data_IF_638576288054
#
_entry.id   IF_638576288054
#
_cell.length_a   1.000
_cell.length_b   1.000
_cell.length_c   1.000
_cell.angle_alpha   90.00
_cell.angle_beta   90.00
_cell.angle_gamma   90.00
#
_symmetry.space_group_name_H-M   'P 1'
#
loop_
_entity.id
_entity.type
_entity.pdbx_description
1 polymer ?
#
# COMPACT_ATOMS: atom_id res chain seq x y z
N UNK A 1 -41.86 23.14 28.90
CA UNK A 1 -42.90 22.18 29.41
C UNK A 1 -43.39 21.49 27.65
N UNK A 2 -43.13 19.73 28.01
CA UNK A 2 -43.73 19.13 27.12
C UNK A 2 -44.21 19.22 25.62
N UNK A 3 -44.17 18.13 24.73
CA UNK A 3 -44.54 16.86 24.97
C UNK A 3 -43.88 16.19 23.95
N UNK A 4 -43.38 15.32 23.52
CA UNK A 4 -42.79 13.80 22.34
C UNK A 4 -44.12 13.56 22.38
N UNK A 5 -44.98 13.62 20.82
CA UNK A 5 -45.52 12.95 20.32
C UNK A 5 -45.40 11.65 19.19
N UNK A 6 -45.70 10.52 19.84
CA UNK A 6 -45.19 8.92 19.40
C UNK A 6 -45.80 8.97 18.47
N UNK A 7 -45.25 8.71 17.27
CA UNK A 7 -45.59 8.01 15.71
C UNK A 7 -46.43 6.46 15.94
N UNK A 8 -47.30 5.87 16.16
CA UNK A 8 -47.47 4.59 15.82
C UNK A 8 -47.71 4.51 14.43
N UNK A 9 -46.94 2.65 13.39
CA UNK A 9 -47.61 2.73 12.40
C UNK A 9 -48.94 2.41 12.09
N UNK A 10 -49.05 2.84 10.84
CA UNK A 10 -50.83 2.85 10.28
C UNK A 10 -50.74 2.11 9.39
N UNK A 11 -51.52 0.75 10.06
CA UNK A 11 -52.50 -0.59 9.06
C UNK A 11 -52.67 0.17 7.81
N UNK A 12 -51.47 -0.24 6.62
CA UNK A 12 -52.65 -0.41 5.06
C UNK A 12 -53.52 -1.44 5.09
N UNK A 13 -54.61 -1.24 4.80
CA UNK A 13 -55.79 -2.06 4.09
C UNK A 13 -55.77 -2.14 2.74
N UNK A 14 -54.97 -3.21 2.41
CA UNK A 14 -55.25 -3.20 1.04
C UNK A 14 -57.15 -3.94 0.57
N UNK A 15 -57.66 -2.91 0.05
CA UNK A 15 -59.28 -3.04 -0.70
C UNK A 15 -59.03 -3.07 -2.25
N UNK A 16 -58.08 -3.86 -2.84
CA UNK A 16 -58.63 -3.68 -4.25
C UNK A 16 -59.43 -4.77 -4.57
N UNK A 17 -60.55 -4.42 -4.48
CA UNK A 17 -61.87 -5.26 -4.97
C UNK A 17 -61.84 -4.77 -6.54
N UNK A 18 -61.74 -5.14 -7.24
CA UNK A 18 -62.36 -4.96 -8.49
C UNK A 18 -63.50 -5.53 -9.02
N UNK A 19 -64.37 -4.54 -9.03
CA UNK A 19 -65.65 -4.89 -9.12
C UNK A 19 -66.00 -6.18 -10.53
N UNK A 20 -66.25 -7.04 -10.36
CA UNK A 20 -66.57 -8.37 -11.42
C UNK A 20 -67.53 -7.20 -12.47
N UNK A 21 -66.87 -7.06 -13.21
CA UNK A 21 -67.83 -6.72 -14.64
C UNK A 21 -68.60 -7.78 -15.14
N UNK A 22 -70.25 -7.63 -15.09
CA UNK A 22 -71.21 -8.21 -15.84
C UNK A 22 -70.18 -9.02 -17.53
N UNK A 23 -70.38 -10.05 -17.16
CA UNK A 23 -69.68 -10.76 -18.43
C UNK A 23 -71.46 -10.80 -19.23
N UNK A 24 -70.84 -10.02 -20.51
CA UNK A 24 -71.60 -9.63 -21.35
C UNK A 24 -71.63 -11.10 -22.48
N UNK A 25 -73.15 -11.42 -22.41
CA UNK A 25 -73.61 -12.62 -23.08
C UNK A 25 -72.35 -12.97 -24.20
N UNK A 26 -71.38 -13.56 -24.76
CA UNK A 26 -70.45 -13.55 -25.78
C UNK A 26 -71.43 -14.34 -26.96
N UNK A 27 -71.51 -13.39 -27.65
CA UNK A 27 -71.94 -14.10 -29.31
C UNK A 27 -71.62 -15.00 -29.81
N UNK A 28 -71.65 -16.60 -30.17
CA UNK A 28 -70.91 -17.56 -30.62
C UNK A 28 -70.34 -17.34 -31.88
N UNK A 29 -69.11 -17.44 -32.34
CA UNK A 29 -68.86 -17.32 -33.53
C UNK A 29 -69.17 -18.15 -34.48
N UNK A 30 -69.52 -17.23 -35.73
CA UNK A 30 -70.77 -17.93 -36.86
C UNK A 30 -69.72 -18.58 -37.81
N UNK A 31 -69.83 -20.23 -37.57
CA UNK A 31 -69.18 -20.92 -38.17
C UNK A 31 -68.91 -21.00 -39.92
N UNK A 32 -70.28 -20.10 -40.01
CA UNK A 32 -70.63 -20.21 -41.68
C UNK A 32 -70.51 -18.60 -42.65
N UNK A 33 -69.61 -17.89 -42.14
CA UNK A 33 -69.09 -16.87 -43.09
C UNK A 33 -67.88 -16.94 -42.99
N UNK A 34 -67.19 -17.88 -43.75
CA UNK A 34 -65.70 -18.11 -44.70
C UNK A 34 -66.10 -16.79 -45.71
N UNK A 35 -66.08 -15.93 -45.56
CA UNK A 35 -65.84 -14.94 -46.47
C UNK A 35 -64.04 -14.59 -46.45
N UNK A 36 -64.14 -15.51 -48.03
CA UNK A 36 -62.44 -15.17 -48.69
C UNK A 36 -62.39 -14.01 -48.73
N UNK A 37 -61.47 -13.05 -48.14
CA UNK A 37 -60.91 -11.76 -47.90
C UNK A 37 -60.27 -12.26 -49.63
N UNK A 38 -60.53 -11.84 -50.91
CA UNK A 38 -59.67 -11.37 -52.14
C UNK A 38 -59.48 -10.10 -51.85
N UNK A 39 -58.33 -10.42 -51.50
CA UNK A 39 -56.68 -9.10 -51.55
C UNK A 39 -57.12 -9.00 -52.84
N UNK A 40 -57.87 -8.52 -54.09
CA UNK A 40 -57.47 -7.93 -55.21
C UNK A 40 -56.06 -6.70 -55.24
N UNK A 41 -55.16 -7.49 -55.52
CA UNK A 41 -54.08 -6.38 -56.01
C UNK A 41 -54.41 -5.39 -57.02
N UNK A 42 -55.24 -4.53 -56.66
CA UNK A 42 -55.21 -3.59 -57.47
C UNK A 42 -54.39 -2.72 -56.99
N UNK A 43 -53.48 -2.55 -57.75
CA UNK A 43 -52.07 -1.87 -58.36
C UNK A 43 -52.70 -0.15 -58.88
N UNK A 44 -53.47 0.52 -57.97
CA UNK A 44 -53.86 1.91 -57.89
C UNK A 44 -52.31 2.64 -58.38
N UNK A 45 -52.46 3.42 -59.38
CA UNK A 45 -51.46 3.88 -60.45
C UNK A 45 -50.99 4.74 -59.38
N UNK A 46 -49.16 4.72 -58.99
CA UNK A 46 -48.84 5.66 -58.20
C UNK A 46 -48.85 7.11 -58.44
N UNK A 47 -49.98 7.64 -57.96
CA UNK A 47 -49.54 9.18 -57.87
C UNK A 47 -48.25 8.85 -56.89
N UNK A 48 -47.44 9.62 -57.22
CA UNK A 48 -46.10 10.05 -56.44
C UNK A 48 -46.41 10.24 -55.21
N UNK A 49 -47.06 9.99 -54.16
CA UNK A 49 -47.27 10.82 -52.91
C UNK A 49 -46.28 10.26 -51.85
N UNK A 50 -44.60 11.25 -51.87
CA UNK A 50 -43.61 11.00 -51.04
C UNK A 50 -43.80 10.48 -49.57
N UNK A 51 -43.13 9.43 -49.57
CA UNK A 51 -42.19 9.13 -48.25
C UNK A 51 -43.57 8.91 -47.07
N UNK A 52 -44.32 7.83 -46.70
CA UNK A 52 -44.46 7.20 -45.85
C UNK A 52 -45.41 8.22 -45.08
N UNK A 53 -46.26 9.38 -44.82
CA UNK A 53 -46.56 9.98 -44.28
C UNK A 53 -47.80 9.25 -42.80
N UNK A 54 -47.00 8.51 -42.15
CA UNK A 54 -47.16 8.36 -40.41
C UNK A 54 -47.78 6.93 -40.80
N UNK A 55 -47.24 5.62 -40.36
CA UNK A 55 -48.49 4.67 -40.87
C UNK A 55 -49.48 4.89 -39.68
N UNK A 56 -49.55 5.05 -38.71
CA UNK A 56 -50.76 5.35 -37.68
C UNK A 56 -52.09 5.88 -38.84
N UNK A 57 -51.80 6.58 -39.78
CA UNK A 57 -52.85 7.20 -40.72
C UNK A 57 -53.08 6.34 -41.83
N UNK A 58 -52.23 5.95 -42.51
CA UNK A 58 -52.70 4.61 -43.25
C UNK A 58 -53.67 3.89 -43.04
N UNK A 59 -54.51 3.95 -44.34
CA UNK A 59 -55.91 4.06 -44.02
C UNK A 59 -57.76 4.43 -43.76
N UNK A 60 -56.85 5.88 -43.19
CA UNK A 60 -58.00 6.54 -43.18
C UNK A 60 -57.97 7.74 -44.48
N UNK A 61 -58.98 7.02 -45.48
CA UNK A 61 -59.35 7.97 -46.61
C UNK A 61 -60.29 8.83 -46.08
N UNK A 62 -60.20 10.08 -47.20
CA UNK A 62 -61.00 11.50 -47.13
C UNK A 62 -60.21 11.98 -45.86
N UNK A 63 -59.48 11.68 -45.35
CA UNK A 63 -58.48 12.97 -44.27
C UNK A 63 -57.72 13.90 -44.91
N UNK A 64 -57.60 15.12 -44.75
CA UNK A 64 -56.51 15.94 -45.52
C UNK A 64 -55.88 16.24 -44.20
N UNK A 65 -54.61 16.06 -44.40
CA UNK A 65 -53.86 16.28 -42.91
C UNK A 65 -54.11 18.06 -43.44
N UNK A 66 -54.39 18.75 -42.26
CA UNK A 66 -54.08 20.19 -41.78
C UNK A 66 -53.08 20.35 -41.30
N UNK A 67 -52.35 22.13 -41.85
CA UNK A 67 -51.10 22.98 -41.54
C UNK A 67 -50.72 22.33 -39.87
N UNK A 68 -51.55 22.65 -38.92
CA UNK A 68 -51.89 22.39 -37.53
C UNK A 68 -51.34 20.93 -37.32
N UNK A 69 -51.47 19.86 -37.87
CA UNK A 69 -51.78 18.38 -37.59
C UNK A 69 -49.69 18.18 -38.09
N UNK A 70 -49.65 18.58 -39.75
CA UNK A 70 -48.24 18.52 -39.80
C UNK A 70 -47.41 19.01 -38.66
N UNK A 71 -47.58 20.72 -38.08
CA UNK A 71 -46.71 21.16 -37.30
C UNK A 71 -46.61 20.26 -36.15
N UNK A 72 -47.79 19.24 -35.06
CA UNK A 72 -48.17 18.71 -34.32
C UNK A 72 -46.87 17.51 -34.52
N UNK A 73 -47.23 17.06 -35.63
CA UNK A 73 -46.36 15.27 -36.00
C UNK A 73 -44.63 16.00 -35.98
N UNK A 74 -44.44 17.26 -36.55
CA UNK A 74 -43.45 17.17 -36.88
C UNK A 74 -42.44 17.45 -35.24
N UNK A 75 -43.40 18.36 -34.39
CA UNK A 75 -42.99 18.42 -33.01
C UNK A 75 -42.91 17.60 -32.38
N UNK A 76 -43.78 16.63 -32.57
CA UNK A 76 -43.52 15.31 -31.85
C UNK A 76 -42.83 14.58 -31.73
N UNK A 77 -42.22 14.35 -33.32
CA UNK A 77 -40.76 13.22 -34.01
C UNK A 77 -39.72 14.85 -33.35
N UNK A 78 -39.88 15.78 -33.11
CA UNK A 78 -38.52 16.22 -33.06
C UNK A 78 -38.34 16.35 -31.35
N UNK A 79 -39.32 16.21 -30.75
CA UNK A 79 -39.44 15.72 -29.31
C UNK A 79 -39.05 14.67 -29.09
N UNK A 80 -39.28 13.53 -29.89
CA UNK A 80 -39.13 11.77 -29.18
C UNK A 80 -37.12 11.75 -29.89
N UNK A 81 -36.71 13.02 -30.75
CA UNK A 81 -35.19 12.64 -30.94
C UNK A 81 -34.57 13.09 -30.26
N UNK A 82 -34.80 14.41 -29.96
CA UNK A 82 -34.41 15.21 -28.82
C UNK A 82 -34.34 14.31 -27.29
N UNK A 83 -35.15 13.87 -26.99
CA UNK A 83 -35.55 12.63 -25.86
C UNK A 83 -34.36 11.42 -26.29
N UNK A 84 -34.26 10.67 -27.18
CA UNK A 84 -33.76 9.67 -27.88
C UNK A 84 -32.05 10.13 -28.01
N UNK A 85 -31.71 11.37 -28.34
CA UNK A 85 -30.25 12.16 -27.95
C UNK A 85 -29.67 12.14 -26.98
N UNK A 86 -30.67 12.54 -26.01
CA UNK A 86 -29.85 12.72 -24.75
C UNK A 86 -30.34 11.39 -24.13
N UNK A 87 -31.02 10.62 -23.91
CA UNK A 87 -30.43 9.53 -23.44
C UNK A 87 -29.39 9.02 -24.09
N UNK A 88 -29.08 8.69 -25.19
CA UNK A 88 -27.63 8.14 -25.93
C UNK A 88 -26.42 9.19 -25.60
N UNK A 89 -26.53 10.16 -25.06
CA UNK A 89 -25.71 11.24 -24.79
C UNK A 89 -25.18 10.62 -22.82
N UNK A 90 -26.26 10.54 -22.14
CA UNK A 90 -26.39 10.06 -21.13
C UNK A 90 -25.62 8.35 -20.83
N UNK A 91 -26.04 7.77 -21.79
CA UNK A 91 -25.60 6.49 -21.79
C UNK A 91 -23.72 6.27 -22.21
N UNK A 92 -23.54 6.94 -23.05
CA UNK A 92 -21.87 7.74 -23.57
C UNK A 92 -21.19 7.87 -22.35
N UNK A 93 -21.67 9.12 -22.07
CA UNK A 93 -21.16 9.31 -21.30
C UNK A 93 -20.84 8.39 -19.45
N UNK A 94 -21.92 7.92 -19.09
CA UNK A 94 -21.78 6.45 -18.12
C UNK A 94 -21.22 5.60 -18.67
N UNK A 95 -20.69 5.01 -19.81
CA UNK A 95 -20.41 4.14 -20.53
C UNK A 95 -18.79 4.61 -20.85
N UNK A 96 -18.01 5.66 -20.82
CA UNK A 96 -17.08 6.87 -20.69
C UNK A 96 -16.20 6.77 -19.46
N UNK A 97 -17.32 6.45 -18.33
CA UNK A 97 -16.98 6.86 -16.85
C UNK A 97 -16.68 5.50 -16.36
N UNK A 98 -17.51 4.66 -17.08
CA UNK A 98 -17.45 3.21 -16.04
C UNK A 98 -15.80 2.46 -17.01
N UNK A 99 -15.37 2.97 -17.98
CA UNK A 99 -14.23 2.66 -18.68
C UNK A 99 -12.81 3.40 -18.12
N UNK A 100 -13.20 4.42 -17.69
CA UNK A 100 -12.10 5.54 -16.87
C UNK A 100 -11.58 4.73 -15.92
N UNK A 101 -12.90 4.30 -15.24
CA UNK A 101 -12.43 3.82 -13.79
C UNK A 101 -11.99 2.45 -13.67
N UNK A 102 -12.56 1.36 -14.63
CA UNK A 102 -11.76 0.33 -15.38
C UNK A 102 -10.35 0.89 -15.71
N UNK A 103 -9.79 1.54 -16.64
CA UNK A 103 -8.35 1.91 -16.71
C UNK A 103 -7.69 2.28 -15.39
N UNK A 104 -8.29 3.15 -14.49
CA UNK A 104 -7.66 3.94 -13.39
C UNK A 104 -7.05 2.37 -12.42
N UNK A 105 -7.86 1.48 -11.98
CA UNK A 105 -7.87 0.19 -11.89
C UNK A 105 -6.80 -0.34 -12.61
N UNK A 106 -6.87 -0.51 -13.67
CA UNK A 106 -5.67 -1.33 -14.12
C UNK A 106 -4.22 -0.59 -14.06
N UNK A 107 -4.15 0.52 -13.79
CA UNK A 107 -3.27 1.20 -13.92
C UNK A 107 -2.65 1.17 -12.57
N UNK A 108 -3.38 1.45 -11.26
CA UNK A 108 -3.18 0.98 -10.51
C UNK A 108 -2.90 -0.58 -9.96
N UNK A 109 -2.80 -1.41 -10.41
CA UNK A 109 -2.82 -2.74 -10.77
C UNK A 109 -1.25 -2.70 -11.49
N UNK A 110 -1.14 -2.59 -12.55
CA UNK A 110 -0.23 -2.47 -13.26
C UNK A 110 1.24 -1.21 -12.21
N UNK A 111 1.15 -0.98 -11.60
CA UNK A 111 2.14 0.17 -10.74
C UNK A 111 2.47 -0.81 -9.65
N UNK A 112 1.46 -1.23 -9.14
CA UNK A 112 1.58 -2.26 -7.61
C UNK A 112 2.86 -3.62 -8.13
N UNK A 113 2.18 -3.66 -9.32
CA UNK A 113 3.10 -5.26 -10.41
C UNK A 113 4.76 -4.35 -10.20
N UNK A 114 4.99 -3.44 -11.16
CA UNK A 114 6.21 -2.94 -11.15
C UNK A 114 6.82 -2.87 -9.33
N UNK A 115 6.43 -1.50 -8.74
CA UNK A 115 6.37 -1.79 -7.41
C UNK A 115 6.67 -3.79 -7.05
N UNK A 116 6.22 -4.41 -7.08
CA UNK A 116 6.85 -5.69 -6.87
C UNK A 116 8.04 -6.08 -7.60
N UNK A 117 7.70 -5.91 -8.74
CA UNK A 117 9.41 -5.90 -9.22
C UNK A 117 10.73 -5.09 -9.00
N UNK A 118 10.39 -3.98 -8.98
CA UNK A 118 11.25 -3.36 -8.13
C UNK A 118 12.03 -3.78 -6.74
N UNK A 119 11.31 -4.55 -6.43
CA UNK A 119 12.27 -5.23 -5.15
C UNK A 119 12.88 -6.30 -5.21
N UNK A 120 13.00 -7.30 -6.73
CA UNK A 120 13.75 -8.24 -7.18
C UNK A 120 14.98 -7.80 -7.15
N UNK A 121 16.04 -8.69 -6.64
CA UNK A 121 17.61 -7.92 -7.33
C UNK A 121 17.68 -7.62 -8.65
N UNK A 122 18.26 -7.20 -9.44
CA UNK A 122 19.33 -7.19 -10.36
C UNK A 122 19.70 -8.47 -10.72
N UNK A 123 19.51 -8.94 -12.11
CA UNK A 123 19.89 -10.06 -12.86
C UNK A 123 21.71 -10.11 -12.46
N UNK A 124 22.33 -9.23 -12.80
CA UNK A 124 23.97 -8.89 -12.05
C UNK A 124 24.13 -9.36 -10.63
N UNK A 125 23.10 -8.66 -9.61
CA UNK A 125 23.55 -9.32 -8.36
C UNK A 125 23.35 -10.29 -8.18
N UNK A 126 22.17 -11.32 -8.72
CA UNK A 126 21.88 -12.56 -8.66
C UNK A 126 22.87 -13.48 -9.21
N UNK A 127 23.54 -13.50 -10.27
CA UNK A 127 24.87 -13.61 -10.62
C UNK A 127 25.94 -13.57 -9.82
N UNK A 128 26.41 -12.54 -9.65
CA UNK A 128 27.13 -12.01 -8.42
C UNK A 128 27.38 -12.98 -7.35
N UNK A 129 25.51 -13.38 -6.67
CA UNK A 129 25.78 -14.12 -5.41
C UNK A 129 26.23 -15.33 -5.52
N UNK A 130 25.57 -16.37 -7.00
CA UNK A 130 25.32 -17.23 -7.50
C UNK A 130 27.20 -17.82 -7.68
N UNK A 131 27.75 -16.73 -8.28
CA UNK A 131 29.57 -17.07 -8.33
C UNK A 131 29.93 -17.28 -6.38
N UNK A 132 29.50 -15.95 -5.70
CA UNK A 132 30.04 -16.13 -4.44
C UNK A 132 29.36 -17.83 -3.56
N UNK A 133 28.18 -17.91 -3.96
CA UNK A 133 27.93 -19.30 -3.54
C UNK A 133 28.39 -20.54 -4.03
N UNK A 134 28.59 -20.51 -5.24
CA UNK A 134 29.05 -21.81 -5.69
C UNK A 134 30.91 -21.62 -5.63
N UNK A 135 31.42 -20.66 -5.82
CA UNK A 135 32.95 -20.58 -5.12
C UNK A 135 33.21 -21.23 -4.26
N UNK A 136 32.54 -21.72 -2.96
CA UNK A 136 32.38 -22.58 -1.91
C UNK A 136 32.73 -23.88 -1.82
N UNK A 137 32.29 -24.26 -3.51
CA UNK A 137 32.05 -25.76 -3.62
C UNK A 137 32.76 -25.93 -5.06
N UNK A 138 32.84 -24.95 -6.13
CA UNK A 138 33.63 -25.70 -7.42
C UNK A 138 34.99 -23.75 -7.37
N UNK A 139 35.77 -24.65 -8.06
CA UNK A 139 36.67 -24.20 -8.27
C UNK A 139 36.42 -22.91 -9.27
N UNK A 140 37.41 -21.85 -9.34
CA UNK A 140 36.72 -20.77 -9.73
C UNK A 140 36.98 -20.46 -11.31
N UNK A 141 38.10 -21.74 -11.84
CA UNK A 141 38.47 -21.55 -13.07
C UNK A 141 36.98 -22.18 -14.20
N UNK A 142 36.28 -23.13 -13.49
CA UNK A 142 35.00 -23.30 -14.17
C UNK A 142 34.02 -22.36 -13.98
N UNK A 143 33.82 -21.98 -13.21
CA UNK A 143 32.57 -20.78 -13.12
C UNK A 143 33.01 -19.61 -13.85
N UNK A 144 33.63 -19.32 -14.45
CA UNK A 144 34.04 -18.36 -15.80
C UNK A 144 33.69 -18.81 -17.26
N UNK A 145 33.76 -19.96 -16.95
CA UNK A 145 33.17 -20.56 -17.98
C UNK A 145 32.21 -21.15 -18.54
N UNK A 146 30.93 -20.83 -17.34
CA UNK A 146 29.54 -20.75 -17.54
C UNK A 146 28.96 -19.92 -17.98
N UNK A 147 27.79 -19.34 -18.77
CA UNK A 147 26.82 -18.61 -19.14
C UNK A 147 25.82 -17.87 -17.80
N UNK A 148 25.59 -16.83 -18.01
CA UNK A 148 24.59 -16.63 -16.75
C UNK A 148 23.24 -17.52 -16.53
N UNK A 149 22.76 -18.35 -17.06
CA UNK A 149 21.88 -18.98 -17.23
C UNK A 149 22.08 -20.44 -16.70
N UNK A 150 23.35 -21.11 -17.14
CA UNK A 150 23.94 -22.54 -16.38
C UNK A 150 24.49 -22.25 -15.00
N UNK A 151 25.30 -20.64 -14.65
CA UNK A 151 26.14 -20.73 -13.27
C UNK A 151 24.04 -20.28 -12.67
N UNK A 152 23.00 -19.65 -13.05
CA UNK A 152 22.00 -19.55 -11.96
C UNK A 152 20.90 -21.28 -11.25
N UNK A 153 21.58 -21.87 -12.88
CA UNK A 153 20.41 -23.02 -12.80
C UNK A 153 21.15 -24.48 -11.87
N UNK A 154 22.98 -23.84 -11.47
CA UNK A 154 23.63 -24.89 -11.00
C UNK A 154 23.63 -24.54 -9.35
N UNK A 155 23.00 -23.63 -9.19
CA UNK A 155 22.53 -23.27 -7.86
C UNK A 155 21.76 -23.98 -7.21
N UNK A 156 21.45 -24.77 -6.66
CA UNK A 156 21.06 -25.85 -5.64
C UNK A 156 20.56 -25.27 -3.99
N UNK A 157 19.14 -24.97 -3.90
CA UNK A 157 18.76 -25.07 -2.82
C UNK A 157 19.62 -25.47 -1.71
N UNK A 158 19.70 -26.85 -1.65
CA UNK A 158 20.66 -27.81 -0.63
C UNK A 158 21.62 -26.64 -0.09
N UNK A 159 22.96 -26.25 -1.48
CA UNK A 159 23.62 -25.43 -1.36
C UNK A 159 23.75 -24.08 -0.82
N UNK A 160 21.91 -23.40 -1.15
CA UNK A 160 22.06 -22.35 -0.40
C UNK A 160 21.65 -22.37 0.98
N UNK A 161 21.16 -23.70 1.62
CA UNK A 161 20.40 -23.33 2.84
C UNK A 161 21.59 -23.61 3.33
N UNK A 162 22.72 -24.41 3.38
CA UNK A 162 23.94 -24.77 4.00
C UNK A 162 24.88 -23.57 4.18
N UNK A 163 24.73 -22.73 3.33
CA UNK A 163 25.86 -21.43 2.88
C UNK A 163 25.16 -20.60 3.78
N UNK A 164 24.10 -20.34 3.58
CA UNK A 164 23.46 -19.43 4.80
C UNK A 164 23.40 -19.49 6.03
N UNK A 165 23.53 -21.04 6.57
CA UNK A 165 23.40 -21.85 7.69
C UNK A 165 24.94 -21.72 8.14
N UNK A 166 26.11 -21.23 7.80
CA UNK A 166 27.80 -21.40 7.76
C UNK A 166 27.97 -20.09 8.03
N UNK A 167 27.47 -19.01 7.13
CA UNK A 167 27.76 -18.00 7.31
C UNK A 167 27.04 -17.00 8.63
N UNK A 168 25.76 -17.64 9.32
CA UNK A 168 24.94 -17.54 10.05
C UNK A 168 25.65 -18.03 11.39
N UNK A 169 26.25 -19.32 11.33
CA UNK A 169 26.90 -19.86 12.73
C UNK A 169 28.56 -18.90 12.31
N UNK A 170 29.12 -19.15 11.49
CA UNK A 170 30.50 -17.69 11.49
C UNK A 170 30.36 -16.34 11.93
N UNK A 171 29.03 -16.17 12.02
CA UNK A 171 28.66 -14.42 12.46
C UNK A 171 28.17 -14.91 13.85
N UNK A 172 27.68 -15.81 14.36
CA UNK A 172 27.24 -16.40 15.63
C UNK A 172 28.95 -16.00 16.69
N UNK A 173 29.52 -17.43 16.37
CA UNK A 173 30.77 -17.37 16.71
C UNK A 173 31.53 -16.17 16.52
N UNK A 174 31.72 -15.12 15.98
CA UNK A 174 32.18 -13.52 16.20
C UNK A 174 31.57 -12.99 16.69
N UNK A 175 30.67 -13.21 16.76
CA UNK A 175 29.69 -12.50 17.58
C UNK A 175 29.80 -12.87 19.29
N UNK A 176 30.29 -14.07 19.85
CA UNK A 176 30.65 -14.52 21.20
C UNK A 176 32.52 -14.16 21.28
N UNK A 177 32.74 -14.27 19.72
CA UNK A 177 34.50 -13.85 19.86
C UNK A 177 34.38 -12.42 20.54
N UNK A 178 33.92 -11.77 20.11
CA UNK A 178 33.76 -10.21 20.40
C UNK A 178 32.93 -10.09 21.93
N UNK A 179 31.94 -10.83 22.45
CA UNK A 179 31.61 -10.51 23.56
C UNK A 179 32.57 -11.03 24.63
N UNK A 180 33.32 -12.17 24.59
CA UNK A 180 34.30 -12.38 25.37
C UNK A 180 35.18 -11.19 25.68
N UNK A 181 35.82 -10.91 24.44
CA UNK A 181 37.02 -10.14 24.16
C UNK A 181 36.56 -8.42 25.61
N UNK A 182 35.18 -8.28 25.37
CA UNK A 182 34.73 -7.09 25.86
C UNK A 182 35.07 -7.53 27.50
N UNK A 183 34.18 -8.67 27.76
CA UNK A 183 34.45 -9.29 29.05
C UNK A 183 35.59 -9.15 29.35
N UNK A 184 36.84 -9.88 29.10
CA UNK A 184 38.04 -9.69 29.05
C UNK A 184 38.91 -8.55 29.61
N UNK A 185 38.54 -7.45 28.67
CA UNK A 185 38.96 -6.24 28.66
C UNK A 185 38.31 -5.71 29.82
N UNK A 186 36.99 -5.83 30.68
CA UNK A 186 36.24 -5.10 31.76
C UNK A 186 36.77 -5.54 32.98
N UNK A 187 36.62 -7.00 32.75
CA UNK A 187 37.94 -7.64 33.98
C UNK A 187 39.67 -7.24 34.32
N UNK A 188 39.76 -6.52 33.55
CA UNK A 188 41.18 -6.23 33.76
C UNK A 188 41.25 -4.98 33.98
N UNK A 189 40.40 -4.29 33.60
CA UNK A 189 39.62 -3.03 34.25
C UNK A 189 39.29 -2.52 35.58
N UNK A 190 38.61 -3.88 35.85
CA UNK A 190 38.51 -4.17 37.50
C UNK A 190 39.69 -4.53 38.25
N UNK A 191 40.18 -5.29 38.02
CA UNK A 191 41.56 -5.68 38.65
C UNK A 191 42.01 -4.79 38.68
N UNK A 192 42.64 -3.92 37.50
CA UNK A 192 43.55 -2.64 37.99
C UNK A 192 42.94 -1.39 38.88
N UNK A 193 41.79 -1.30 38.67
CA UNK A 193 40.66 -0.43 39.73
C UNK A 193 41.04 -1.26 41.05
N UNK A 194 40.93 -2.30 41.65
CA UNK A 194 41.00 -2.87 43.06
C UNK A 194 42.86 -2.31 43.12
N UNK A 195 43.79 -2.87 42.16
CA UNK A 195 45.23 -2.50 42.55
C UNK A 195 45.23 -1.49 42.96
N UNK A 196 44.63 0.11 41.75
CA UNK A 196 45.01 0.99 42.11
C UNK A 196 44.03 1.45 44.09
N UNK A 197 43.77 1.03 44.03
CA UNK A 197 42.76 1.01 45.48
C UNK A 197 43.25 0.87 47.02
N UNK A 198 44.31 -0.45 46.26
CA UNK A 198 44.92 -0.84 47.02
C UNK A 198 45.92 0.01 47.80
N UNK A 199 47.40 0.73 46.61
CA UNK A 199 48.12 1.42 46.51
C UNK A 199 47.78 3.03 46.86
N UNK A 200 46.21 3.17 46.66
CA UNK A 200 46.09 4.71 47.23
C UNK A 200 45.63 4.63 49.34
N UNK A 201 45.24 3.11 49.39
CA UNK A 201 45.31 3.26 51.13
C UNK A 201 46.66 3.37 51.48
N UNK A 202 47.54 2.09 50.84
CA UNK A 202 49.25 2.05 51.52
C UNK A 202 49.66 3.74 51.38
N UNK A 203 49.42 4.59 50.18
CA UNK A 203 49.58 5.66 50.32
C UNK A 203 49.30 6.55 51.56
N UNK A 204 47.41 6.40 51.89
CA UNK A 204 47.95 7.01 52.90
C UNK A 204 47.89 7.06 54.24
N UNK A 205 48.50 5.92 54.36
CA UNK A 205 49.28 5.00 55.43
C UNK A 205 50.06 5.74 55.87
N UNK A 206 51.29 5.70 54.86
CA UNK A 206 52.15 6.52 54.83
C UNK A 206 52.62 7.65 54.95
N UNK A 207 51.66 8.45 54.01
CA UNK A 207 51.40 9.70 54.84
C UNK A 207 51.11 10.02 55.97
N UNK A 208 50.08 9.37 56.63
CA UNK A 208 49.85 9.41 58.39
C UNK A 208 51.60 9.18 59.02
N UNK A 209 51.81 8.23 58.27
CA UNK A 209 53.39 7.83 59.39
C UNK A 209 54.45 9.40 59.41
N UNK A 210 54.40 9.50 58.01
CA UNK A 210 54.85 10.62 57.63
C UNK A 210 54.48 12.15 58.52
N UNK A 211 53.18 12.45 58.58
CA UNK A 211 52.81 13.30 59.29
C UNK A 211 53.23 12.70 60.90
N UNK A 212 52.95 11.51 61.48
CA UNK A 212 53.62 11.64 62.77
C UNK A 212 54.77 11.82 62.98
N UNK A 213 55.58 11.50 61.91
CA UNK A 213 57.26 11.48 62.30
C UNK A 213 57.72 13.21 62.64
N UNK A 214 56.53 13.70 61.71
CA UNK A 214 56.81 15.17 61.88
C UNK A 214 56.54 16.27 62.98
N UNK A 215 55.20 15.39 63.33
CA UNK A 215 54.39 16.01 64.42
C UNK A 215 55.46 15.55 66.20
N UNK A 216 56.28 14.37 65.40
CA UNK A 216 57.57 13.62 66.73
C UNK A 216 58.92 14.59 66.52
N UNK A 217 58.72 15.15 65.66
CA UNK A 217 60.17 16.00 65.59
C UNK A 217 59.45 17.34 66.05
N UNK A 218 58.82 18.07 65.94
CA UNK A 218 58.02 19.26 65.92
C UNK A 218 57.50 19.83 67.69
N UNK A 219 58.30 18.89 68.38
CA UNK A 219 57.69 19.27 70.10
C UNK A 219 58.75 18.51 71.23
N UNK A 220 59.06 18.63 72.01
CA UNK A 220 59.53 20.62 71.93
C UNK A 220 61.27 20.53 72.41
N UNK A 221 61.53 21.49 71.28
CA UNK A 221 62.61 22.61 72.00
C UNK A 221 62.47 23.90 71.61
N UNK A 222 62.26 24.87 72.93
CA UNK A 222 61.60 26.24 72.64
C UNK A 222 62.81 27.58 72.55
N UNK A 223 62.52 28.83 72.32
CA UNK A 223 63.44 29.70 72.16
C UNK A 223 64.69 29.97 71.09
N UNK A 224 64.73 30.75 70.49
CA UNK A 224 65.33 32.44 70.87
C UNK A 224 64.30 32.94 69.73
N UNK A 225 64.79 34.58 70.23
CA UNK A 225 63.43 35.76 69.50
C UNK A 225 63.91 36.31 68.22
N UNK A 226 63.42 37.02 68.08
CA UNK A 226 63.44 38.84 67.34
C UNK A 226 64.27 39.28 66.39
N UNK A 227 64.28 40.20 64.96
CA UNK A 227 62.97 40.51 65.19
C UNK A 227 63.77 41.66 63.70
N UNK A 228 62.60 41.56 62.82
CA UNK A 228 62.64 43.32 62.26
C UNK A 228 63.76 44.03 61.13
N UNK A 229 63.58 44.61 59.98
CA UNK A 229 62.72 44.90 59.30
C UNK A 229 63.50 45.67 57.91
N UNK A 230 63.22 45.52 56.48
CA UNK A 230 63.15 46.71 56.23
C UNK A 230 62.80 46.89 54.36
N UNK A 231 61.59 47.81 54.34
CA UNK A 231 61.25 48.52 52.89
C UNK A 231 61.55 47.94 51.75
N UNK A 232 60.55 48.04 50.99
CA UNK A 232 60.14 48.49 49.48
C UNK A 232 61.47 47.78 48.39
N UNK A 233 60.48 47.91 47.25
CA UNK A 233 60.07 48.78 46.10
C UNK A 233 60.55 47.74 44.85
N UNK A 234 60.02 47.96 43.40
CA UNK A 234 60.25 47.58 41.96
C UNK A 234 59.55 46.29 41.55
N UNK A 235 58.98 46.23 40.91
CA UNK A 235 58.91 45.80 39.52
C UNK A 235 60.15 46.71 38.87
N UNK A 236 60.69 46.14 37.70
CA UNK A 236 60.09 45.86 36.45
C UNK A 236 60.84 44.74 35.81
N UNK A 237 60.39 44.17 35.02
CA UNK A 237 60.69 44.18 33.88
C UNK A 237 61.86 42.97 32.89
N UNK A 238 61.74 42.24 31.88
CA UNK A 238 62.17 41.68 30.57
C UNK A 238 62.79 40.52 30.49
N UNK A 239 63.34 39.48 30.16
CA UNK A 239 63.27 39.38 28.65
C UNK A 239 63.27 38.27 28.20
N UNK A 240 62.51 37.31 27.37
CA UNK A 240 62.89 36.62 26.37
C UNK A 240 64.15 36.02 25.84
N UNK A 241 63.66 34.77 25.73
CA UNK A 241 63.86 34.06 24.03
C UNK A 241 62.69 32.71 23.95
N UNK A 242 62.43 32.69 22.98
CA UNK A 242 62.27 32.98 21.62
C UNK A 242 61.34 32.03 21.50
N UNK A 243 60.24 32.85 20.36
CA UNK A 243 60.15 32.23 18.41
C UNK A 243 59.61 31.24 18.48
N UNK A 244 58.47 30.85 17.58
CA UNK A 244 58.11 31.60 16.11
C UNK A 244 56.75 31.02 15.92
N UNK A 245 55.74 31.54 15.60
CA UNK A 245 55.36 31.82 14.03
C UNK A 245 55.68 31.28 12.97
N UNK A 246 54.79 30.74 11.99
CA UNK A 246 53.61 31.59 11.22
C UNK A 246 53.08 30.43 10.40
N UNK A 247 52.18 31.06 9.53
CA UNK A 247 50.93 31.14 8.43
C UNK A 247 51.01 29.52 7.95
N UNK A 248 49.80 28.84 7.15
CA UNK A 248 49.03 29.72 6.78
C UNK A 248 48.58 28.58 5.32
N UNK A 249 47.27 28.29 5.56
CA UNK A 249 46.53 27.81 4.14
C UNK A 249 44.61 27.42 4.28
N UNK A 250 44.22 28.47 3.66
CA UNK A 250 43.13 28.04 3.07
C UNK A 250 41.62 27.06 3.51
N UNK A 251 40.27 27.16 3.21
CA UNK A 251 39.80 28.03 3.00
C UNK A 251 37.67 27.50 3.11
N UNK A 252 37.53 28.94 3.57
CA UNK A 252 35.41 28.94 2.90
C UNK A 252 35.13 27.64 2.63
N UNK A 253 33.70 27.35 2.72
CA UNK A 253 32.51 28.73 3.04
C UNK A 253 31.69 27.61 3.68
N UNK A 254 30.78 29.00 4.18
CA UNK A 254 29.39 28.72 4.22
C UNK A 254 28.43 27.95 4.78
N UNK A 255 27.17 27.60 6.11
CA UNK A 255 26.09 29.26 5.61
C UNK A 255 25.71 28.32 7.30
N UNK A 256 25.28 29.85 8.26
CA UNK A 256 24.02 30.22 8.35
C UNK A 256 22.98 29.19 8.06
N UNK A 257 21.95 29.14 9.68
CA UNK A 257 20.80 29.28 9.31
C UNK A 257 19.92 28.72 10.26
N UNK A 258 19.33 29.04 11.64
CA UNK A 258 18.27 28.58 11.72
C UNK A 258 17.71 27.18 12.12
N UNK A 259 17.57 26.76 13.56
CA UNK A 259 16.43 26.35 13.94
C UNK A 259 15.24 26.51 13.88
N UNK A 260 14.42 25.14 13.37
CA UNK A 260 12.78 24.84 13.09
C UNK A 260 12.47 24.16 14.81
N UNK A 261 11.77 24.52 15.12
CA UNK A 261 10.89 23.91 16.48
C UNK A 261 10.09 23.11 16.19
N UNK A 262 9.79 21.70 16.48
CA UNK A 262 8.77 21.23 16.99
C UNK A 262 8.74 20.19 17.99
N UNK A 263 8.66 20.75 18.79
CA UNK A 263 7.65 19.78 20.30
C UNK A 263 7.64 18.57 20.47
N UNK A 264 8.09 17.88 21.30
CA UNK A 264 7.93 16.70 21.65
C UNK A 264 6.50 16.90 22.30
N UNK A 265 5.54 15.66 22.18
CA UNK A 265 4.72 16.03 23.33
C UNK A 265 4.48 14.28 23.42
N UNK A 266 4.75 13.96 24.98
CA UNK A 266 3.82 12.98 25.90
C UNK A 266 3.53 11.66 25.38
N UNK A 267 4.36 11.08 25.98
CA UNK A 267 4.15 9.21 26.32
C UNK A 267 3.02 8.68 26.89
N UNK A 268 2.28 8.41 26.36
CA UNK A 268 1.26 7.54 26.97
C UNK A 268 0.79 6.05 26.61
N UNK A 269 1.08 5.47 27.81
CA UNK A 269 0.97 4.03 27.98
C UNK A 269 -0.68 3.21 27.73
N UNK A 270 -0.87 2.71 26.81
CA UNK A 270 -2.22 1.85 27.43
C UNK A 270 -1.89 0.61 26.21
N UNK A 271 -2.55 -0.69 27.63
CA UNK A 271 -2.11 -1.69 27.37
C UNK A 271 -2.95 -2.55 26.03
N UNK A 272 -2.67 -3.53 25.35
CA UNK A 272 -3.09 -4.40 24.49
C UNK A 272 -4.26 -5.61 25.17
N UNK A 273 -5.56 -5.35 24.95
CA UNK A 273 -6.17 -6.65 25.43
C UNK A 273 -6.74 -7.43 24.10
N UNK A 274 -7.50 -8.98 23.99
CA UNK A 274 -7.23 -9.47 23.05
C UNK A 274 -8.15 -9.78 22.43
N UNK A 275 -8.44 -10.19 20.77
CA UNK A 275 -8.69 -10.58 19.77
C UNK A 275 -8.38 -11.46 18.82
N UNK A 276 -9.16 -12.67 19.39
CA UNK A 276 -9.48 -13.83 18.74
C UNK A 276 -9.23 -14.30 17.50
N UNK A 277 -8.81 -15.15 16.56
CA UNK A 277 -8.70 -16.09 15.77
C UNK A 277 -10.39 -16.54 15.47
N UNK A 278 -10.55 -16.99 14.55
CA UNK A 278 -11.44 -17.87 13.65
C UNK A 278 -10.53 -19.33 12.84
N UNK A 279 -10.52 -20.26 13.11
CA UNK A 279 -10.06 -21.67 12.34
C UNK A 279 -10.37 -21.79 11.08
N UNK A 280 -9.15 -22.15 9.91
CA UNK A 280 -9.64 -22.94 9.01
C UNK A 280 -9.80 -24.33 8.87
N UNK A 281 -10.63 -24.84 8.25
CA UNK A 281 -11.11 -25.90 8.28
C UNK A 281 -10.53 -26.97 6.69
N UNK A 282 -9.50 -27.84 7.02
CA UNK A 282 -8.84 -28.44 5.87
C UNK A 282 -9.92 -29.24 5.58
N UNK A 283 -9.85 -29.76 4.08
CA UNK A 283 -10.86 -30.96 3.93
C UNK A 283 -10.26 -30.96 2.50
N UNK A 284 -9.30 -32.34 2.75
CA UNK A 284 -8.76 -32.85 1.37
C UNK A 284 -9.55 -34.08 0.74
N UNK A 285 -9.72 -34.09 -0.61
CA UNK A 285 -10.06 -35.10 -1.56
C UNK A 285 -9.51 -34.75 -2.92
N UNK A 286 -9.01 -36.12 -3.17
CA UNK A 286 -8.34 -36.23 -4.63
C UNK A 286 -8.97 -37.07 -5.02
N UNK A 287 -9.30 -36.99 -6.49
CA UNK A 287 -9.16 -37.44 -8.10
C UNK A 287 -9.42 -36.49 -9.11
N UNK A 288 -8.04 -36.33 -9.90
CA UNK A 288 -8.13 -37.65 -11.28
C UNK A 288 -8.40 -37.27 -12.43
N UNK A 289 -8.30 -36.45 -13.04
CA UNK A 289 -8.43 -36.67 -14.93
C UNK A 289 -7.54 -36.02 -15.89
N UNK A 290 -6.70 -36.77 -16.59
CA UNK A 290 -6.07 -36.43 -17.94
C UNK A 290 -6.68 -36.31 -18.83
N UNK A 291 -6.87 -34.35 -19.57
CA UNK A 291 -7.30 -35.60 -21.07
C UNK A 291 -6.49 -34.14 -21.61
N UNK A 292 -5.99 -34.37 -22.89
CA UNK A 292 -5.44 -32.91 -23.70
C UNK A 292 -6.49 -32.42 -24.70
N UNK A 293 -6.20 -31.28 -24.93
CA UNK A 293 -5.93 -30.67 -26.48
C UNK A 293 -6.74 -29.76 -27.04
N UNK A 294 -6.57 -28.87 -27.47
CA UNK A 294 -7.22 -27.95 -29.04
C UNK A 294 -8.33 -26.64 -28.55
N UNK A 295 -8.30 -25.64 -28.96
CA UNK A 295 -8.58 -24.96 -29.83
C UNK A 295 -10.12 -24.25 -29.83
N UNK A 296 -10.45 -23.28 -29.56
CA UNK A 296 -11.07 -22.72 -31.25
C UNK A 296 -12.79 -21.76 -30.67
N UNK A 297 -12.52 -20.78 -30.65
CA UNK A 297 -13.98 -19.88 -30.25
C UNK A 297 -14.80 -19.59 -29.79
N UNK A 298 -15.24 -18.37 -29.17
CA UNK A 298 -16.48 -17.47 -29.50
C UNK A 298 -17.69 -18.52 -29.25
N UNK A 299 -18.63 -17.66 -28.40
CA UNK A 299 -19.77 -17.41 -28.25
C UNK A 299 -20.40 -16.91 -27.53
N UNK A 300 -21.33 -15.57 -27.38
CA UNK A 300 -21.96 -15.01 -26.53
C UNK A 300 -23.00 -15.39 -26.64
N UNK A 301 -23.76 -16.05 -25.51
CA UNK A 301 -25.33 -16.89 -25.59
C UNK A 301 -25.57 -16.41 -24.35
N UNK A 302 -27.01 -16.01 -24.96
CA UNK A 302 -28.45 -15.72 -24.41
C UNK A 302 -28.91 -16.20 -23.22
N UNK A 303 -29.06 -15.94 -21.66
CA UNK A 303 -29.38 -16.65 -20.89
C UNK A 303 -31.22 -16.32 -21.33
N UNK A 304 -31.73 -17.35 -21.70
CA UNK A 304 -33.10 -17.48 -21.90
C UNK A 304 -33.50 -18.10 -20.61
N UNK A 305 -34.51 -17.45 -19.97
CA UNK A 305 -35.25 -17.47 -18.84
C UNK A 305 -36.19 -18.57 -18.61
N UNK A 306 -36.30 -19.72 -18.32
CA UNK A 306 -37.83 -20.71 -18.64
C UNK A 306 -37.95 -20.06 -17.07
N UNK A 307 -39.26 -19.78 -17.50
CA UNK A 307 -41.19 -19.84 -16.39
C UNK A 307 -41.46 -21.11 -16.78
N UNK A 308 -41.54 -22.07 -15.61
CA UNK A 308 -42.26 -23.08 -15.92
C UNK A 308 -43.30 -22.71 -15.41
N UNK A 309 -44.67 -23.04 -15.73
CA UNK A 309 -46.17 -22.58 -15.02
C UNK A 309 -46.38 -24.25 -14.18
N UNK A 310 -46.94 -24.49 -13.11
CA UNK A 310 -47.18 -25.55 -12.60
C UNK A 310 -48.88 -25.41 -12.48
N UNK A 311 -49.43 -26.37 -13.35
CA UNK A 311 -51.19 -26.24 -12.99
C UNK A 311 -51.45 -27.82 -12.20
N UNK A 312 -51.91 -27.92 -11.35
CA UNK A 312 -52.69 -28.61 -10.57
C UNK A 312 -53.96 -28.32 -9.71
#
# INVERSE_FOLDING_TARGET
MASSQVWSPGQRKSFNVIPSGRELPRTPPMSHVKHRLSFADEVCPATVCSGDAFPMLRGMGGYQLTQTDQDFIEKMNQEKLQKNLQGELADLESSINREAMALDLHLSSKEKALEGLDKFPTCETMVDLARTLLSQTVPAGELDQLDHRSLLASVTEAGLRRAISEKKRAVDSLKEGVRKKEEKQENEILERKHEIQGLMIQLAGLKCEVAKERESRRSPEGKTAAAQPVRASRAPRSNKSATTATASARQRSQSAGKSGATKATSRRTRAPGPTASPPAATKTGKAAAIVTETAAAQSVGLRRSKRIATRK
#
